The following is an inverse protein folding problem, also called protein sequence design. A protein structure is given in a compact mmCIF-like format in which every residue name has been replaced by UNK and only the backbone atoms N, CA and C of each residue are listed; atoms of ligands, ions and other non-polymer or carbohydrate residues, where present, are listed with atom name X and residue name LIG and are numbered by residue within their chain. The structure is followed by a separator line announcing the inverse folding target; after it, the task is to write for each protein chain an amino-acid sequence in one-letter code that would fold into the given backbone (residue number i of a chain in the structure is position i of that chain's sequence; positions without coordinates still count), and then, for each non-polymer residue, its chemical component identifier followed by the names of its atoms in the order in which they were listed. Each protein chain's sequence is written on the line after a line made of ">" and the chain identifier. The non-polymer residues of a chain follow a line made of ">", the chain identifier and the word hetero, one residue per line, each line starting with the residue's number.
data_IF_489391389444
#
_entry.id   IF_489391389444
#
_cell.length_a   1.000
_cell.length_b   1.000
_cell.length_c   1.000
_cell.angle_alpha   90.00
_cell.angle_beta   90.00
_cell.angle_gamma   90.00
#
_symmetry.space_group_name_H-M   'P 1'
#
loop_
_entity.id
_entity.type
_entity.pdbx_description
1 polymer ?
#
# COMPACT_ATOMS: atom_id res chain seq x y z
N UNK A 1 14.57 -17.89 -35.61
CA UNK A 1 15.45 -18.89 -36.15
C UNK A 1 14.35 -20.08 -36.28
N UNK A 2 14.98 -20.96 -36.84
CA UNK A 2 14.44 -22.47 -37.02
C UNK A 2 14.86 -23.51 -37.15
N UNK A 3 14.03 -24.83 -37.13
CA UNK A 3 15.04 -26.11 -37.18
C UNK A 3 15.16 -26.65 -39.13
N UNK A 4 16.25 -27.36 -39.69
CA UNK A 4 16.11 -27.47 -40.49
C UNK A 4 15.55 -28.94 -40.40
N UNK A 5 14.49 -29.11 -41.92
CA UNK A 5 13.78 -30.69 -42.07
C UNK A 5 14.49 -31.75 -41.77
N UNK A 6 13.82 -32.95 -41.33
CA UNK A 6 14.57 -33.78 -41.52
C UNK A 6 14.46 -34.73 -42.37
N UNK A 7 15.54 -34.84 -43.18
CA UNK A 7 15.63 -35.74 -44.06
C UNK A 7 16.53 -35.31 -45.13
N UNK A 8 17.15 -34.87 -46.19
CA UNK A 8 17.98 -34.08 -47.36
C UNK A 8 18.17 -32.98 -46.90
N UNK A 9 19.48 -31.76 -46.77
CA UNK A 9 19.96 -30.87 -46.50
C UNK A 9 19.48 -29.83 -47.23
N UNK A 10 18.69 -28.93 -46.87
CA UNK A 10 18.24 -28.04 -48.25
C UNK A 10 19.63 -27.27 -47.80
N UNK A 11 19.82 -26.33 -49.24
CA UNK A 11 20.60 -25.46 -50.12
C UNK A 11 20.13 -24.07 -49.62
N UNK A 12 18.78 -23.61 -49.38
CA UNK A 12 18.08 -22.25 -49.19
C UNK A 12 16.85 -22.57 -48.54
N UNK A 13 16.56 -21.43 -47.98
CA UNK A 13 14.97 -21.32 -46.96
C UNK A 13 14.44 -19.81 -47.49
N UNK A 14 12.94 -20.14 -47.89
CA UNK A 14 12.90 -19.19 -48.17
C UNK A 14 11.63 -18.18 -46.79
N UNK A 15 11.87 -17.10 -46.29
CA UNK A 15 11.12 -16.70 -45.37
C UNK A 15 10.08 -15.44 -46.00
N UNK A 16 8.93 -15.87 -45.29
CA UNK A 16 7.94 -14.87 -45.67
C UNK A 16 7.59 -14.19 -44.28
N UNK A 17 6.66 -13.04 -44.29
CA UNK A 17 5.71 -12.13 -44.02
C UNK A 17 4.45 -12.05 -43.67
N UNK A 18 3.94 -12.41 -43.53
CA UNK A 18 2.08 -12.08 -43.82
C UNK A 18 1.66 -12.70 -45.27
N UNK A 19 2.73 -13.69 -45.59
CA UNK A 19 2.54 -14.52 -46.92
C UNK A 19 3.58 -13.66 -47.77
N UNK A 20 4.51 -12.57 -47.39
CA UNK A 20 5.19 -11.63 -48.82
C UNK A 20 6.58 -12.22 -48.33
N UNK A 21 7.29 -12.86 -49.32
CA UNK A 21 8.73 -13.19 -49.57
C UNK A 21 9.47 -11.77 -49.35
N UNK A 22 10.18 -12.33 -47.91
CA UNK A 22 11.49 -11.63 -47.24
C UNK A 22 12.64 -11.57 -47.48
N UNK A 23 12.94 -12.76 -48.41
CA UNK A 23 14.13 -13.28 -49.16
C UNK A 23 14.16 -14.67 -49.07
N UNK A 24 15.60 -14.99 -49.85
CA UNK A 24 16.36 -16.08 -49.63
C UNK A 24 17.22 -16.07 -48.42
N UNK A 25 17.82 -17.31 -47.85
CA UNK A 25 18.96 -17.12 -46.95
C UNK A 25 19.16 -18.66 -47.10
N UNK A 26 20.14 -19.01 -46.74
CA UNK A 26 21.32 -20.39 -46.91
C UNK A 26 21.43 -20.89 -45.35
N UNK A 27 21.29 -19.85 -44.45
CA UNK A 27 21.06 -20.42 -42.82
C UNK A 27 19.55 -20.45 -42.20
N UNK A 28 20.13 -21.48 -40.90
CA UNK A 28 18.54 -21.33 -40.47
C UNK A 28 17.81 -20.10 -39.55
N UNK A 29 18.72 -18.93 -39.70
CA UNK A 29 18.56 -17.61 -39.30
C UNK A 29 17.83 -16.68 -39.84
N UNK A 30 17.13 -15.63 -39.75
CA UNK A 30 16.85 -13.98 -40.39
C UNK A 30 16.46 -12.97 -39.36
N UNK A 31 16.94 -11.71 -39.94
CA UNK A 31 16.35 -10.85 -38.42
C UNK A 31 15.68 -9.99 -39.86
N UNK A 32 14.40 -9.47 -39.63
CA UNK A 32 13.54 -8.69 -39.88
C UNK A 32 14.11 -7.41 -39.43
N UNK A 33 14.60 -6.66 -40.19
CA UNK A 33 15.08 -5.26 -39.49
C UNK A 33 14.03 -4.10 -40.08
N UNK A 34 12.63 -4.70 -40.64
CA UNK A 34 11.61 -3.49 -41.22
C UNK A 34 10.37 -3.99 -40.40
N UNK A 35 10.58 -4.74 -38.92
CA UNK A 35 9.30 -4.86 -38.40
C UNK A 35 8.93 -3.29 -37.57
N UNK A 36 7.81 -3.12 -38.01
CA UNK A 36 7.12 -2.00 -37.03
C UNK A 36 6.65 -2.41 -35.72
N UNK A 37 7.46 -1.39 -35.13
CA UNK A 37 7.72 -1.92 -33.31
C UNK A 37 6.48 -0.45 -32.49
N UNK A 38 5.94 0.34 -33.44
CA UNK A 38 5.75 1.19 -33.09
C UNK A 38 4.20 1.26 -33.08
N UNK A 39 3.22 0.03 -33.03
CA UNK A 39 2.12 -0.26 -33.25
C UNK A 39 1.83 -1.78 -32.78
N UNK A 40 0.51 -2.44 -32.09
CA UNK A 40 0.29 -3.23 -31.91
C UNK A 40 0.00 -4.40 -33.20
N UNK A 41 0.98 -4.93 -32.97
CA UNK A 41 0.92 -6.05 -34.51
C UNK A 41 1.17 -7.65 -34.32
N UNK A 42 0.14 -8.46 -35.40
CA UNK A 42 0.74 -9.47 -35.39
C UNK A 42 1.34 -9.98 -36.27
N UNK A 43 2.59 -10.27 -36.26
CA UNK A 43 3.00 -10.87 -37.89
C UNK A 43 3.19 -12.27 -38.03
N UNK A 44 2.93 -13.11 -38.85
CA UNK A 44 3.11 -14.50 -38.77
C UNK A 44 4.14 -14.93 -40.05
N UNK A 45 5.14 -15.68 -39.53
CA UNK A 45 6.36 -16.01 -40.45
C UNK A 45 6.54 -16.67 -40.80
N UNK A 46 6.71 -17.26 -42.28
CA UNK A 46 6.48 -18.56 -43.01
C UNK A 46 7.73 -19.38 -43.02
N UNK A 47 8.29 -20.14 -43.03
CA UNK A 47 9.41 -20.82 -43.68
C UNK A 47 9.37 -22.22 -44.47
N UNK A 48 10.01 -22.17 -45.93
CA UNK A 48 9.99 -23.30 -46.60
C UNK A 48 11.49 -23.15 -46.57
N UNK A 49 11.66 -24.79 -47.12
CA UNK A 49 13.19 -25.24 -47.09
C UNK A 49 12.76 -25.70 -49.06
N UNK A 50 13.78 -25.67 -49.61
CA UNK A 50 14.21 -26.14 -50.82
C UNK A 50 15.66 -27.36 -50.61
N UNK A 51 15.60 -27.85 -51.63
CA UNK A 51 16.23 -29.06 -51.41
C UNK A 51 17.42 -28.96 -52.61
N UNK A 52 18.30 -29.74 -53.12
CA UNK A 52 19.38 -29.38 -54.57
C UNK A 52 19.08 -29.43 -55.39
N UNK A 53 17.68 -30.31 -55.49
CA UNK A 53 16.47 -30.26 -56.95
C UNK A 53 15.61 -28.80 -57.25
N UNK A 54 15.92 -28.05 -55.74
CA UNK A 54 14.50 -26.89 -55.76
C UNK A 54 13.29 -27.31 -55.47
N UNK A 55 13.24 -28.28 -54.92
CA UNK A 55 11.70 -28.71 -54.38
C UNK A 55 11.11 -28.66 -53.06
N UNK A 56 10.28 -27.78 -53.05
CA UNK A 56 10.26 -26.85 -51.94
C UNK A 56 9.35 -28.14 -50.81
N UNK A 57 9.70 -27.63 -49.05
CA UNK A 57 8.83 -28.01 -48.62
C UNK A 57 7.72 -27.83 -47.88
N UNK A 58 7.10 -28.79 -46.68
CA UNK A 58 6.12 -27.75 -46.15
C UNK A 58 6.04 -26.92 -45.17
N UNK A 59 5.74 -25.78 -45.07
CA UNK A 59 5.78 -24.78 -44.68
C UNK A 59 6.22 -25.00 -42.86
N UNK A 60 7.52 -24.52 -42.14
CA UNK A 60 7.15 -24.14 -40.75
C UNK A 60 6.51 -22.34 -40.59
N UNK A 61 5.36 -22.70 -39.43
CA UNK A 61 5.17 -21.10 -39.20
C UNK A 61 4.86 -20.92 -38.05
N UNK A 62 4.98 -19.94 -37.92
CA UNK A 62 5.37 -18.83 -36.57
C UNK A 62 4.66 -17.66 -36.18
N UNK A 63 3.57 -16.93 -35.23
CA UNK A 63 2.96 -16.19 -35.27
C UNK A 63 3.76 -14.75 -34.14
N UNK A 64 4.49 -13.88 -34.18
CA UNK A 64 4.77 -13.09 -33.36
C UNK A 64 4.39 -11.66 -33.04
N UNK A 65 3.99 -11.08 -31.71
CA UNK A 65 3.35 -10.52 -31.12
C UNK A 65 4.08 -9.26 -31.18
N UNK A 66 4.20 -8.25 -31.65
CA UNK A 66 4.39 -6.98 -31.04
C UNK A 66 2.88 -6.30 -30.24
N UNK A 67 3.49 -5.71 -28.91
CA UNK A 67 2.77 -5.29 -28.04
C UNK A 67 3.25 -3.63 -27.84
N UNK A 68 2.68 -2.60 -27.89
CA UNK A 68 2.96 -1.36 -27.17
C UNK A 68 3.45 -1.32 -26.29
N UNK A 69 4.55 -0.19 -25.47
CA UNK A 69 4.58 0.05 -24.14
C UNK A 69 3.22 0.56 -23.93
N UNK A 70 2.84 0.50 -22.29
CA UNK A 70 1.68 1.14 -22.23
C UNK A 70 2.18 2.56 -22.09
N UNK A 71 1.29 3.84 -22.70
CA UNK A 71 1.21 4.77 -22.15
C UNK A 71 1.57 5.33 -20.67
N UNK A 72 2.63 6.21 -20.51
CA UNK A 72 2.50 6.93 -18.83
C UNK A 72 1.27 7.47 -18.62
N UNK A 73 0.71 6.73 -17.43
CA UNK A 73 -0.49 7.33 -17.28
C UNK A 73 -0.03 8.85 -16.14
N UNK A 74 -0.28 10.18 -16.33
CA UNK A 74 -0.56 11.07 -15.30
C UNK A 74 -1.17 10.42 -13.90
N UNK A 75 -0.39 10.68 -13.59
CA UNK A 75 -0.97 10.24 -12.21
C UNK A 75 -1.23 11.57 -11.20
N UNK A 76 -2.31 11.82 -10.63
CA UNK A 76 -2.20 12.75 -9.87
C UNK A 76 -3.19 12.50 -8.87
N UNK A 77 -2.94 13.29 -7.62
CA UNK A 77 -3.91 13.72 -6.30
C UNK A 77 -4.08 14.68 -5.90
N UNK A 78 -5.31 14.85 -5.89
CA UNK A 78 -5.91 16.28 -5.62
C UNK A 78 -5.96 16.24 -4.34
N UNK A 79 -6.16 15.34 -3.50
CA UNK A 79 -6.33 15.31 -1.77
C UNK A 79 -5.87 14.18 -0.86
N UNK A 80 -6.10 14.36 0.03
CA UNK A 80 -5.65 13.04 0.95
C UNK A 80 -5.93 14.05 2.63
N UNK A 81 -7.56 13.12 2.65
CA UNK A 81 -7.97 13.41 3.75
C UNK A 81 -7.79 12.42 4.90
N UNK A 82 -8.21 12.57 5.92
CA UNK A 82 -8.44 11.24 7.28
C UNK A 82 -9.21 12.12 8.32
N UNK A 83 -9.37 10.93 8.71
CA UNK A 83 -10.27 11.05 10.59
C UNK A 83 -9.84 9.95 11.39
N UNK A 84 -10.28 10.45 12.43
CA UNK A 84 -9.80 9.54 13.78
C UNK A 84 -10.75 10.01 15.21
N UNK A 85 -10.96 9.23 15.74
CA UNK A 85 -11.69 10.15 17.30
C UNK A 85 -10.80 10.65 17.95
N UNK A 86 -11.51 11.39 17.96
CA UNK A 86 -11.05 12.49 19.11
C UNK A 86 -11.36 12.72 20.73
N UNK A 87 -10.60 12.68 21.29
CA UNK A 87 -10.65 13.51 23.13
C UNK A 87 -10.90 14.67 23.15
N UNK A 88 -11.65 15.73 24.00
CA UNK A 88 -11.54 16.88 24.58
C UNK A 88 -10.50 17.56 24.73
N UNK A 89 -9.39 16.97 24.34
CA UNK A 89 -8.25 17.66 24.62
C UNK A 89 -7.46 17.32 23.36
N UNK A 90 -7.60 17.31 22.36
CA UNK A 90 -7.47 17.37 20.69
C UNK A 90 -6.07 16.06 20.55
N UNK A 91 -6.40 15.17 21.32
CA UNK A 91 -5.31 13.64 20.96
C UNK A 91 -6.30 12.88 20.62
N UNK A 92 -5.53 12.21 19.56
CA UNK A 92 -6.06 10.92 19.26
C UNK A 92 -6.51 9.61 19.97
N UNK A 93 -7.98 9.36 20.44
CA UNK A 93 -7.90 8.05 21.31
C UNK A 93 -6.93 7.20 20.99
N UNK A 94 -6.65 6.45 21.50
CA UNK A 94 -5.58 4.99 21.78
C UNK A 94 -6.39 3.86 20.94
N UNK A 95 -5.79 2.96 19.98
CA UNK A 95 -6.32 2.21 19.05
C UNK A 95 -7.86 2.47 18.81
N UNK A 96 -7.73 3.17 18.72
CA UNK A 96 -8.97 4.20 17.19
C UNK A 96 -8.36 3.74 16.21
N UNK A 97 -9.62 3.45 15.11
CA UNK A 97 -9.33 3.91 13.75
C UNK A 97 -9.28 4.97 12.67
N UNK A 98 -8.61 4.92 12.44
CA UNK A 98 -8.12 6.34 11.47
C UNK A 98 -8.53 5.63 10.01
N UNK A 99 -9.01 6.45 9.66
CA UNK A 99 -10.12 6.48 8.38
C UNK A 99 -9.12 7.32 6.95
N UNK A 100 -8.91 6.88 5.87
CA UNK A 100 -8.12 7.80 5.37
C UNK A 100 -8.93 7.72 3.88
N UNK A 101 -8.87 9.03 3.06
CA UNK A 101 -9.67 8.83 1.98
C UNK A 101 -8.60 9.56 1.01
N UNK A 102 -8.38 9.18 -0.09
CA UNK A 102 -7.59 9.56 -1.27
C UNK A 102 -8.12 10.04 -2.45
N UNK A 103 -8.25 10.99 -3.19
CA UNK A 103 -9.27 11.54 -4.46
C UNK A 103 -7.64 11.85 -5.49
N UNK A 104 -7.99 11.01 -6.52
CA UNK A 104 -7.15 11.25 -7.51
C UNK A 104 -7.21 10.62 -8.76
N UNK A 105 -6.33 10.15 -9.99
CA UNK A 105 -6.37 9.20 -10.77
C UNK A 105 -7.26 8.00 -10.34
N UNK A 106 -8.62 7.95 -11.23
CA UNK A 106 -9.11 6.40 -11.01
C UNK A 106 -8.63 5.38 -11.95
N UNK A 107 -9.09 4.40 -11.04
CA UNK A 107 -8.70 3.03 -11.24
C UNK A 107 -7.14 2.31 -11.21
N UNK A 108 -6.53 3.27 -10.24
CA UNK A 108 -5.58 3.09 -9.86
C UNK A 108 -5.32 2.14 -8.72
N UNK A 109 -4.17 1.18 -8.85
CA UNK A 109 -3.76 0.53 -7.65
C UNK A 109 -3.51 1.81 -6.23
N UNK A 110 -3.92 1.40 -4.82
CA UNK A 110 -3.50 2.53 -4.12
C UNK A 110 -3.21 2.05 -2.42
N UNK A 111 -2.79 2.86 -1.89
CA UNK A 111 -2.61 2.98 -0.57
C UNK A 111 -2.38 3.70 0.31
N UNK A 112 -2.11 3.96 1.63
CA UNK A 112 -1.08 5.10 2.34
C UNK A 112 -0.36 5.22 3.05
N UNK A 113 0.51 5.16 3.45
CA UNK A 113 1.62 5.29 4.83
C UNK A 113 1.24 6.32 6.10
N UNK A 114 1.12 5.20 6.88
CA UNK A 114 1.05 6.15 8.18
C UNK A 114 2.25 5.93 9.44
N UNK A 115 2.49 7.00 9.24
CA UNK A 115 4.17 6.99 10.56
C UNK A 115 3.90 7.84 11.85
N UNK A 116 4.28 6.99 12.74
CA UNK A 116 3.69 7.33 14.71
C UNK A 116 5.22 6.91 15.06
N UNK A 117 5.11 7.70 15.97
CA UNK A 117 6.26 7.36 16.75
C UNK A 117 5.29 6.37 17.85
N UNK A 118 6.12 5.57 18.63
CA UNK A 118 5.82 4.48 19.19
C UNK A 118 6.59 5.02 20.57
N UNK A 119 6.18 3.83 22.15
CA UNK A 119 6.09 4.38 23.44
C UNK A 119 7.80 4.29 23.70
N UNK A 120 8.45 3.61 22.84
CA UNK A 120 9.88 3.64 22.57
C UNK A 120 10.76 4.93 22.27
N UNK A 121 10.04 6.28 21.68
CA UNK A 121 10.43 6.82 20.82
C UNK A 121 10.43 6.94 19.24
N UNK A 122 10.49 5.52 18.90
CA UNK A 122 10.98 5.48 17.95
C UNK A 122 9.80 5.57 16.78
N UNK A 123 10.32 5.76 15.25
CA UNK A 123 9.82 6.13 14.16
C UNK A 123 9.12 4.89 13.65
N UNK A 124 7.62 4.60 12.99
CA UNK A 124 7.26 3.26 12.67
C UNK A 124 6.44 3.71 11.61
N UNK A 125 6.55 3.05 10.84
CA UNK A 125 5.36 3.10 9.34
C UNK A 125 4.35 1.65 8.89
N UNK A 126 3.29 1.93 8.45
CA UNK A 126 1.92 1.15 8.28
C UNK A 126 1.59 1.69 7.06
N UNK A 127 1.84 0.58 6.35
CA UNK A 127 1.68 0.84 4.64
C UNK A 127 0.17 0.22 4.68
N UNK A 128 -1.11 0.56 4.29
CA UNK A 128 -2.42 0.02 4.25
C UNK A 128 -2.67 0.14 2.78
N UNK A 129 -3.36 -0.52 1.96
CA UNK A 129 -3.90 -1.02 1.05
C UNK A 129 -4.96 -0.01 0.72
N UNK A 130 -5.63 0.89 0.12
CA UNK A 130 -7.29 1.62 -0.28
C UNK A 130 -7.62 1.18 -1.49
N UNK A 131 -9.05 0.83 -1.28
CA UNK A 131 -9.30 0.37 -2.53
C UNK A 131 -10.80 1.64 -3.24
N UNK A 132 -10.76 1.37 -4.39
CA UNK A 132 -11.53 3.14 -4.75
C UNK A 132 -13.01 2.14 -4.74
N UNK A 133 -13.84 2.94 -4.58
CA UNK A 133 -15.22 3.03 -3.93
C UNK A 133 -16.18 3.56 -5.01
N UNK A 134 -15.90 4.01 -6.07
CA UNK A 134 -16.34 4.87 -7.00
C UNK A 134 -16.90 5.93 -6.88
N UNK A 135 -17.03 7.01 -7.78
CA UNK A 135 -17.56 8.10 -7.85
C UNK A 135 -18.13 8.87 -6.88
N UNK A 136 -18.08 10.30 -6.34
CA UNK A 136 -18.71 11.36 -5.57
C UNK A 136 -18.96 12.19 -6.50
N UNK A 137 -18.77 12.59 -7.60
CA UNK A 137 -19.28 13.67 -8.43
C UNK A 137 -19.64 13.47 -10.15
N UNK A 138 -19.34 12.34 -10.46
CA UNK A 138 -19.35 11.96 -11.73
C UNK A 138 -18.32 12.74 -13.13
N UNK A 139 -17.17 12.90 -12.19
CA UNK A 139 -16.51 13.79 -13.34
C UNK A 139 -14.94 13.16 -13.58
N UNK A 140 -14.95 11.92 -12.77
CA UNK A 140 -13.88 10.60 -13.33
C UNK A 140 -12.71 11.14 -12.89
N UNK A 141 -13.05 11.49 -11.33
CA UNK A 141 -11.66 12.04 -10.34
C UNK A 141 -12.24 10.31 -9.85
N UNK A 142 -11.08 9.41 -8.96
CA UNK A 142 -11.36 8.17 -8.17
C UNK A 142 -10.89 8.52 -6.83
N UNK A 143 -11.85 8.06 -6.17
CA UNK A 143 -12.09 7.73 -4.71
C UNK A 143 -11.50 6.87 -4.19
N UNK A 144 -10.71 6.75 -3.29
CA UNK A 144 -10.12 5.46 -2.80
C UNK A 144 -10.49 5.32 -1.03
N UNK A 145 -11.20 4.35 -0.06
CA UNK A 145 -11.24 4.94 1.13
C UNK A 145 -10.27 3.24 1.86
N UNK A 146 -9.78 3.75 2.86
CA UNK A 146 -9.68 2.58 3.76
C UNK A 146 -9.01 3.01 5.01
N UNK A 147 -9.24 2.30 5.85
CA UNK A 147 -8.96 2.26 7.43
C UNK A 147 -7.56 1.66 8.17
N UNK A 148 -7.07 1.71 9.18
CA UNK A 148 -6.21 1.13 10.24
C UNK A 148 -6.51 1.20 11.16
N UNK A 149 -6.22 0.48 12.33
CA UNK A 149 -6.02 0.85 13.72
C UNK A 149 -4.90 1.35 14.04
N UNK A 150 -4.58 2.30 14.73
CA UNK A 150 -3.77 2.94 15.66
C UNK A 150 -2.79 1.17 16.30
N UNK A 151 -1.38 1.46 16.05
CA UNK A 151 -0.96 -0.11 17.07
C UNK A 151 -0.95 0.65 18.26
N UNK A 152 -1.22 -0.19 19.36
CA UNK A 152 -1.02 0.17 21.15
C UNK A 152 0.40 0.58 20.87
N UNK A 153 0.79 1.45 21.94
CA UNK A 153 1.82 2.24 22.29
C UNK A 153 2.19 3.50 21.79
N UNK A 154 1.11 3.86 20.28
CA UNK A 154 1.55 4.91 19.49
C UNK A 154 1.45 5.88 20.58
N UNK A 155 2.20 6.80 20.41
CA UNK A 155 2.15 8.04 20.95
C UNK A 155 1.88 9.36 20.85
N UNK A 156 2.07 9.25 18.92
CA UNK A 156 2.25 10.26 18.04
C UNK A 156 1.67 10.01 16.54
N UNK A 157 1.01 10.39 15.98
CA UNK A 157 0.64 10.24 14.74
C UNK A 157 1.42 11.36 14.03
N UNK A 158 2.97 10.92 12.99
CA UNK A 158 3.36 12.13 12.59
C UNK A 158 2.67 12.56 11.03
N UNK A 159 2.61 11.38 10.48
CA UNK A 159 2.48 12.30 8.97
C UNK A 159 1.88 10.45 8.26
N UNK A 160 0.32 11.15 7.57
CA UNK A 160 0.07 10.15 6.53
C UNK A 160 0.05 10.44 5.13
N UNK A 161 0.25 9.66 4.13
CA UNK A 161 0.39 9.79 3.13
C UNK A 161 -0.11 9.08 1.92
N UNK A 162 -0.97 9.51 1.18
CA UNK A 162 -1.32 9.14 0.35
C UNK A 162 -0.80 8.72 -1.41
N UNK A 163 -0.90 7.23 -1.87
CA UNK A 163 -0.45 6.82 -2.90
C UNK A 163 -1.64 6.41 -3.97
N UNK A 164 -1.27 6.67 -5.23
CA UNK A 164 -1.88 5.99 -6.69
C UNK A 164 -0.74 5.93 -7.28
N UNK A 165 -1.70 4.32 -7.82
CA UNK A 165 -0.06 3.43 -8.47
C UNK A 165 -0.30 3.19 -9.33
N UNK A 166 0.69 3.06 -11.19
CA UNK A 166 0.53 2.72 -11.96
C UNK A 166 1.94 1.78 -12.47
N UNK A 167 1.69 0.40 -12.03
CA UNK A 167 2.73 -0.21 -12.15
C UNK A 167 4.10 -0.05 -11.49
N UNK A 168 5.37 0.97 -12.59
CA UNK A 168 6.33 1.56 -11.65
C UNK A 168 6.02 3.22 -11.09
N UNK A 169 5.01 3.76 -11.79
CA UNK A 169 4.73 4.70 -11.80
C UNK A 169 3.73 5.04 -10.14
N UNK A 170 4.35 6.25 -9.83
CA UNK A 170 3.44 6.33 -8.58
C UNK A 170 3.29 7.60 -8.07
N UNK A 171 2.28 8.53 -8.04
CA UNK A 171 2.01 10.45 -7.44
C UNK A 171 2.11 9.82 -5.50
N UNK A 172 1.89 10.40 -4.49
CA UNK A 172 1.89 10.97 -3.28
C UNK A 172 1.60 11.94 -2.98
N UNK A 173 0.84 11.94 -1.83
CA UNK A 173 0.50 13.56 -1.31
C UNK A 173 0.23 13.22 0.19
N UNK A 174 1.10 14.06 0.85
CA UNK A 174 0.38 14.19 2.52
C UNK A 174 -0.79 14.30 2.74
N UNK A 175 -1.43 14.14 4.10
CA UNK A 175 -2.17 14.76 4.61
C UNK A 175 -2.14 16.05 5.18
N UNK A 176 -3.14 16.76 5.54
CA UNK A 176 -2.83 18.35 6.34
C UNK A 176 -3.52 17.96 7.72
N UNK A 177 -2.89 18.50 8.81
CA UNK A 177 -3.63 18.39 9.97
C UNK A 177 -2.78 17.34 11.16
N UNK A 178 -1.20 17.27 10.16
CA UNK A 178 -0.84 16.34 10.98
C UNK A 178 0.45 17.22 11.47
N UNK A 179 1.83 16.65 12.78
CA UNK A 179 1.44 15.74 13.10
C UNK A 179 0.21 15.92 14.33
N UNK A 180 -0.03 14.98 15.28
CA UNK A 180 -1.26 14.69 16.30
C UNK A 180 -0.53 13.62 17.30
N UNK A 181 -1.30 14.09 18.21
CA UNK A 181 -0.45 13.38 19.36
C UNK A 181 -1.70 12.55 19.68
N UNK A 182 -1.33 11.04 20.38
CA UNK A 182 -2.12 10.13 20.90
C UNK A 182 -2.14 10.51 22.03
N UNK A 183 -3.32 9.61 22.71
CA UNK A 183 -3.54 9.41 24.50
C UNK A 183 -3.21 8.30 24.47
N UNK A 184 -3.04 8.13 26.04
CA UNK A 184 -2.54 7.30 26.55
C UNK A 184 -3.45 6.42 27.86
N UNK A 185 -3.29 5.29 28.14
CA UNK A 185 -3.98 4.35 29.47
C UNK A 185 -2.81 4.17 30.15
N UNK A 186 -3.41 4.63 31.59
CA UNK A 186 -2.12 3.93 32.76
C UNK A 186 -3.31 3.00 33.79
N UNK A 187 -3.00 2.16 33.36
CA UNK A 187 -3.21 0.68 34.68
C UNK A 187 -2.70 1.10 36.21
N UNK A 188 -2.81 1.08 37.18
CA UNK A 188 -2.44 1.25 37.92
C UNK A 188 -3.25 0.10 38.80
N UNK A 189 -2.43 -1.15 39.27
CA UNK A 189 -3.14 -2.19 40.03
C UNK A 189 -2.24 -2.20 41.47
N UNK A 190 -3.63 -2.37 42.62
CA UNK A 190 -2.69 -2.07 44.39
C UNK A 190 -2.65 -3.21 44.50
N UNK A 191 -1.50 -3.50 45.45
CA UNK A 191 -1.07 -4.53 46.04
C UNK A 191 -0.93 -4.28 47.49
N UNK A 192 -1.03 -5.66 48.31
CA UNK A 192 -0.41 -5.32 49.52
C UNK A 192 -2.11 -5.14 50.37
N UNK A 193 -3.10 -5.20 49.26
CA UNK A 193 -4.11 -4.90 50.34
C UNK A 193 -4.90 -5.93 51.00
N UNK A 194 -4.79 -6.21 52.30
CA UNK A 194 -5.15 -7.47 52.60
C UNK A 194 -6.88 -7.13 52.75
N UNK A 195 -7.36 -8.42 53.72
CA UNK A 195 -8.60 -7.92 54.52
C UNK A 195 -9.26 -7.15 55.38
N UNK A 196 -7.90 -6.82 56.09
CA UNK A 196 -8.60 -5.78 57.02
C UNK A 196 -8.33 -4.33 56.57
N UNK A 197 -8.22 -3.77 55.34
CA UNK A 197 -8.11 -2.30 54.26
C UNK A 197 -8.87 -2.67 53.35
N UNK A 198 -9.42 -4.07 53.21
CA UNK A 198 -9.87 -3.95 51.96
C UNK A 198 -11.25 -2.71 51.12
N UNK A 199 -12.19 -3.28 52.28
CA UNK A 199 -13.28 -2.31 52.28
C UNK A 199 -13.31 -1.03 52.86
N UNK A 200 -11.67 -0.44 52.95
CA UNK A 200 -11.94 1.45 53.23
C UNK A 200 -11.08 1.63 52.24
N UNK A 201 -10.23 0.54 51.16
CA UNK A 201 -9.72 0.71 50.01
C UNK A 201 -10.78 0.93 48.87
N UNK A 202 -11.66 -0.21 48.80
CA UNK A 202 -12.61 -0.36 47.69
C UNK A 202 -13.66 0.66 47.92
N UNK A 203 -13.99 1.58 46.60
CA UNK A 203 -14.55 2.73 46.96
C UNK A 203 -13.40 4.14 47.14
N UNK A 204 -12.27 3.65 46.84
CA UNK A 204 -11.33 5.00 47.84
C UNK A 204 -10.83 5.97 46.23
N UNK A 205 -10.46 6.71 46.13
CA UNK A 205 -10.68 7.62 45.00
C UNK A 205 -9.05 7.18 44.99
N UNK A 206 -8.95 6.99 43.19
CA UNK A 206 -7.19 6.92 42.97
C UNK A 206 -7.01 8.21 42.01
N UNK A 207 -5.92 8.62 42.26
CA UNK A 207 -5.95 10.35 41.37
C UNK A 207 -4.94 10.31 40.64
N UNK A 208 -4.46 10.16 39.57
CA UNK A 208 -3.26 10.05 38.64
C UNK A 208 -3.40 11.90 38.30
N UNK A 209 -1.73 12.58 38.37
CA UNK A 209 -1.71 13.99 37.94
C UNK A 209 -0.21 14.20 37.28
N UNK A 210 0.00 14.57 36.20
CA UNK A 210 1.10 14.88 35.62
C UNK A 210 1.10 16.63 35.81
N UNK A 211 1.92 17.02 36.43
CA UNK A 211 2.45 18.55 36.46
C UNK A 211 2.92 18.93 35.06
N UNK A 212 3.38 18.62 34.62
CA UNK A 212 4.68 19.01 33.33
C UNK A 212 3.33 18.63 31.87
N UNK A 213 2.33 18.13 31.71
CA UNK A 213 1.00 18.28 31.23
C UNK A 213 -0.27 18.86 31.51
N UNK A 214 0.04 19.19 32.63
CA UNK A 214 -1.60 19.40 33.33
C UNK A 214 -2.37 18.57 32.56
N UNK A 215 -2.02 17.17 32.80
CA UNK A 215 -3.31 16.17 32.21
C UNK A 215 -3.40 15.07 33.99
N UNK A 216 -4.33 14.99 34.01
CA UNK A 216 -4.72 13.86 35.42
C UNK A 216 -6.36 13.28 34.85
N UNK A 217 -6.70 12.42 36.25
CA UNK A 217 -7.90 11.58 36.00
C UNK A 217 -8.21 10.85 37.48
N UNK A 218 -9.38 10.68 37.81
CA UNK A 218 -9.89 10.16 38.58
C UNK A 218 -10.03 8.82 38.90
N UNK A 219 -10.58 7.66 39.43
CA UNK A 219 -11.56 6.69 39.33
C UNK A 219 -11.56 6.08 40.53
N UNK A 220 -13.09 5.71 40.59
CA UNK A 220 -12.93 4.87 41.95
C UNK A 220 -12.55 3.55 42.22
N UNK A 221 -11.45 3.56 43.04
CA UNK A 221 -11.17 1.53 43.22
C UNK A 221 -12.51 0.45 43.39
N UNK A 222 -12.42 -0.73 42.69
CA UNK A 222 -13.26 -1.57 42.38
C UNK A 222 -12.56 -2.77 43.01
N UNK A 223 -13.43 -3.80 43.81
CA UNK A 223 -13.33 -5.13 44.10
C UNK A 223 -11.95 -5.74 43.23
N UNK A 224 -11.63 -5.29 42.05
CA UNK A 224 -10.52 -5.86 41.15
C UNK A 224 -8.93 -5.37 41.34
N UNK A 225 -8.81 -4.04 42.35
CA UNK A 225 -8.35 -3.41 42.83
C UNK A 225 -6.83 -2.76 41.67
N UNK A 226 -7.79 -2.86 40.68
CA UNK A 226 -7.17 -2.60 39.20
C UNK A 226 -7.97 -1.60 38.67
N UNK A 227 -7.26 -0.13 38.29
CA UNK A 227 -7.65 1.08 37.99
C UNK A 227 -6.90 1.74 36.76
N UNK A 228 -8.05 1.53 35.54
CA UNK A 228 -7.93 2.12 34.47
C UNK A 228 -7.95 3.63 34.46
N UNK A 229 -7.08 4.45 33.87
CA UNK A 229 -7.18 5.51 33.64
C UNK A 229 -6.69 5.94 32.41
N UNK A 230 -8.31 6.43 31.66
CA UNK A 230 -8.08 6.71 29.90
C UNK A 230 -7.95 7.82 29.69
N UNK A 231 -7.67 8.25 28.26
CA UNK A 231 -7.35 9.82 27.93
C UNK A 231 -6.04 10.56 28.47
N UNK A 232 -5.04 9.60 29.40
CA UNK A 232 -4.12 10.65 29.95
C UNK A 232 -2.96 11.02 28.67
N UNK A 233 -2.52 12.20 28.97
CA UNK A 233 -1.32 12.73 28.24
C UNK A 233 -0.59 12.38 28.22
N UNK A 234 0.23 11.43 27.31
CA UNK A 234 1.92 10.73 27.72
C UNK A 234 3.10 11.89 28.85
N UNK A 235 3.16 11.33 29.65
CA UNK A 235 3.81 11.48 30.61
C UNK A 235 4.43 10.68 31.66
N UNK A 236 6.38 10.91 31.88
CA UNK A 236 6.65 10.39 32.50
C UNK A 236 6.92 11.17 34.02
N UNK A 237 5.95 12.17 34.75
CA UNK A 237 5.88 12.50 35.87
C UNK A 237 4.38 12.34 36.37
N UNK A 238 3.53 11.31 35.87
CA UNK A 238 2.45 11.19 37.12
C UNK A 238 2.72 11.06 38.20
N UNK A 239 2.31 11.65 39.04
CA UNK A 239 1.90 11.15 40.34
C UNK A 239 0.85 10.82 40.79
N UNK A 240 0.90 9.57 41.58
CA UNK A 240 -0.38 9.10 42.21
C UNK A 240 -0.72 8.93 43.31
N UNK A 241 -2.20 9.23 43.38
CA UNK A 241 -2.68 9.96 44.86
C UNK A 241 -3.71 8.87 45.27
N UNK A 242 -3.99 8.41 46.30
CA UNK A 242 -4.98 7.28 46.84
C UNK A 242 -5.89 8.44 48.04
N UNK A 243 -7.04 8.75 48.20
CA UNK A 243 -7.45 9.46 48.64
C UNK A 243 -9.09 9.09 49.33
#
# INVERSE_FOLDING_TARGET
>A
TWEAPVGEAPVKYEVLRDGTSLGMVTGTTYVDSIVETNKEITYTYLVYAYDPLLNRSDKAETTVVITLPEEPVELVISDVSWQGSWDRSNHINMQSTIQVTVKGTPEMDSNFDLEYIDQTGATQTLITPIFEIKESDGKGTGVYEGAVYLPEGTTKLVKITGRVISGSQKSEKEAIGLPALVNSNLTVTLTGVNSEIRDTVIGAELSVWSQSKYSGAKVKVTDTLQCNFTKLVPADDYVIKLT
#
